data_IF_360900982515
#
_entry.id   IF_360900982515
#
_cell.length_a   1.000
_cell.length_b   1.000
_cell.length_c   1.000
_cell.angle_alpha   90.00
_cell.angle_beta   90.00
_cell.angle_gamma   90.00
#
_symmetry.space_group_name_H-M   'P 1'
#
loop_
_entity.id
_entity.type
_entity.pdbx_description
1 polymer ?
#
# COMPACT_ATOMS: atom_id res chain seq x y z
N UNK A 1 13.61 -7.44 18.26
CA UNK A 1 12.86 -6.68 17.87
C UNK A 1 11.29 -6.48 18.93
N UNK A 2 11.02 -5.57 19.19
CA UNK A 2 9.56 -5.65 20.30
C UNK A 2 8.58 -6.52 19.44
N UNK A 3 8.45 -7.26 20.48
CA UNK A 3 7.24 -8.11 20.13
C UNK A 3 6.13 -6.96 20.10
N UNK A 4 5.04 -7.38 18.92
CA UNK A 4 4.40 -5.86 18.68
C UNK A 4 2.57 -6.69 19.62
N UNK A 5 2.79 -6.24 20.33
CA UNK A 5 1.44 -7.08 21.46
C UNK A 5 0.30 -6.59 20.69
N UNK A 6 0.04 -5.14 19.63
CA UNK A 6 -0.52 -4.82 19.38
C UNK A 6 -0.62 -3.77 18.22
N UNK A 7 -1.44 -4.13 17.28
CA UNK A 7 -0.91 -3.04 16.19
C UNK A 7 -2.15 -1.53 16.31
N UNK A 8 -1.56 -0.30 16.28
CA UNK A 8 -2.63 0.82 16.43
C UNK A 8 -2.61 1.34 15.42
N UNK A 9 -3.55 2.53 15.08
CA UNK A 9 -3.69 2.99 14.15
C UNK A 9 -2.76 3.86 13.23
N UNK A 10 -1.75 4.00 13.51
CA UNK A 10 -0.39 4.89 13.48
C UNK A 10 0.32 3.86 12.50
N UNK A 11 0.54 2.51 12.99
CA UNK A 11 1.12 1.87 12.84
C UNK A 11 0.51 0.62 11.31
N UNK A 12 -0.36 1.23 11.08
CA UNK A 12 -1.09 0.45 9.60
C UNK A 12 -0.76 1.59 8.70
N UNK A 13 -1.03 3.11 9.08
CA UNK A 13 -0.54 4.24 8.48
C UNK A 13 1.30 3.72 7.67
N UNK A 14 2.11 3.71 8.91
CA UNK A 14 3.19 3.49 8.30
C UNK A 14 3.92 2.71 7.81
N UNK A 15 2.98 1.09 7.90
CA UNK A 15 3.32 -0.09 7.22
C UNK A 15 2.59 0.46 5.75
N UNK A 16 1.17 1.31 5.11
CA UNK A 16 1.13 1.47 4.12
C UNK A 16 2.07 2.29 3.41
N UNK A 17 2.65 3.75 3.93
CA UNK A 17 3.80 4.26 3.74
C UNK A 17 4.51 3.00 2.76
N UNK A 18 5.57 2.74 3.99
CA UNK A 18 6.47 1.82 3.64
C UNK A 18 5.94 0.91 2.92
N UNK A 19 5.03 0.29 2.57
CA UNK A 19 4.39 -0.81 0.77
C UNK A 19 4.23 0.16 -0.06
N UNK A 20 3.80 1.48 -0.02
CA UNK A 20 4.02 2.56 -1.19
C UNK A 20 5.38 2.44 -1.55
N UNK A 21 6.43 2.80 -1.03
CA UNK A 21 7.72 3.17 -1.33
C UNK A 21 8.00 1.97 -1.70
N UNK A 22 8.05 0.79 -1.03
CA UNK A 22 8.80 -0.22 -1.62
C UNK A 22 8.12 -0.79 -2.86
N UNK A 23 6.74 -0.73 -3.44
CA UNK A 23 6.01 -1.00 -4.50
C UNK A 23 6.04 0.14 -5.44
N UNK A 24 6.93 0.78 -5.46
CA UNK A 24 7.77 1.89 -6.33
C UNK A 24 9.17 1.62 -6.80
N UNK A 25 9.49 1.38 -5.65
CA UNK A 25 11.39 0.56 -5.98
C UNK A 25 10.88 -0.49 -6.84
N UNK A 26 10.15 -0.88 -6.81
CA UNK A 26 9.99 -2.52 -7.14
C UNK A 26 8.73 -2.49 -8.53
N UNK A 27 8.32 -1.50 -8.93
CA UNK A 27 7.27 -1.30 -9.77
C UNK A 27 7.30 -1.84 -10.72
N UNK A 28 8.70 -1.84 -11.92
CA UNK A 28 9.26 -2.55 -13.08
C UNK A 28 9.62 -3.62 -13.04
N UNK A 29 10.16 -4.24 -12.20
CA UNK A 29 9.82 -5.50 -11.45
C UNK A 29 8.56 -6.64 -11.82
N UNK A 30 7.89 -5.94 -11.17
CA UNK A 30 6.28 -6.52 -10.89
C UNK A 30 5.23 -6.26 -11.87
N UNK A 31 5.61 -5.12 -12.86
CA UNK A 31 5.20 -5.04 -14.36
C UNK A 31 5.77 -6.13 -15.52
N UNK A 32 7.09 -6.56 -14.75
CA UNK A 32 7.02 -7.80 -15.75
C UNK A 32 7.24 -9.29 -14.87
N UNK A 33 6.55 -9.50 -13.89
CA UNK A 33 6.15 -10.45 -13.51
C UNK A 33 4.96 -11.22 -13.73
N UNK A 34 3.67 -9.76 -14.09
CA UNK A 34 2.22 -10.14 -14.58
C UNK A 34 2.52 -10.54 -15.94
N UNK A 35 2.50 -11.88 -16.10
CA UNK A 35 1.92 -12.65 -17.83
C UNK A 35 0.54 -13.44 -18.14
N UNK A 36 -0.01 -13.15 -17.64
CA UNK A 36 -1.25 -14.07 -17.77
C UNK A 36 -2.44 -12.70 -18.57
N UNK A 37 -3.42 -12.87 -19.00
CA UNK A 37 -3.28 -14.36 -20.38
C UNK A 37 -2.29 -13.25 -21.36
N UNK A 38 -2.05 -11.51 -21.43
CA UNK A 38 -1.19 -11.36 -22.15
C UNK A 38 -0.90 -10.56 -21.36
N UNK A 39 0.68 -10.07 -21.02
CA UNK A 39 1.52 -9.17 -20.40
C UNK A 39 0.88 -7.71 -20.86
N UNK A 40 0.49 -7.15 -20.49
CA UNK A 40 0.13 -5.56 -20.71
C UNK A 40 1.26 -4.94 -19.76
N UNK A 41 1.81 -5.48 -18.87
CA UNK A 41 2.88 -4.58 -18.03
C UNK A 41 2.96 -3.91 -17.39
N UNK A 42 1.59 -3.85 -16.65
CA UNK A 42 1.20 -2.18 -16.18
C UNK A 42 0.60 -2.82 -14.35
N UNK A 43 1.09 -4.34 -14.06
CA UNK A 43 0.90 -4.67 -12.80
C UNK A 43 1.17 -3.69 -12.03
N UNK A 44 2.34 -3.25 -11.95
CA UNK A 44 3.16 -2.78 -10.23
C UNK A 44 2.97 -1.32 -10.62
N UNK A 45 2.08 -1.09 -11.97
CA UNK A 45 1.64 0.23 -12.24
C UNK A 45 0.61 0.32 -11.41
N UNK A 46 -0.87 -0.77 -11.81
CA UNK A 46 -2.18 -0.66 -10.95
C UNK A 46 -1.70 -0.56 -9.29
N UNK A 47 -0.65 -1.25 -9.30
CA UNK A 47 -0.34 -1.80 -7.41
C UNK A 47 -0.37 -0.59 -6.98
N UNK A 48 0.54 0.36 -7.29
CA UNK A 48 1.30 1.48 -7.11
C UNK A 48 0.16 2.56 -7.27
N UNK A 49 -0.89 2.85 -8.01
CA UNK A 49 -2.07 3.47 -8.03
C UNK A 49 -2.86 3.44 -7.09
N UNK A 50 -2.90 1.95 -7.03
CA UNK A 50 -3.63 1.64 -5.80
C UNK A 50 -3.69 2.08 -4.85
N UNK A 51 -2.22 1.87 -4.03
CA UNK A 51 -1.98 2.63 -2.92
C UNK A 51 -2.31 3.70 -2.65
N UNK A 52 -1.75 4.59 -3.50
CA UNK A 52 -1.38 6.05 -3.71
C UNK A 52 -3.23 6.42 -3.32
N UNK A 53 -3.68 5.70 -3.95
CA UNK A 53 -5.41 6.00 -3.79
C UNK A 53 -5.95 5.93 -2.23
N UNK A 54 -5.53 4.94 -1.65
CA UNK A 54 -5.28 4.55 -0.44
C UNK A 54 -4.93 5.78 0.65
N UNK A 55 -3.33 5.90 0.64
CA UNK A 55 -3.09 7.17 1.39
C UNK A 55 -3.69 7.98 1.07
N UNK A 56 -4.36 8.49 -0.23
CA UNK A 56 -5.02 9.69 -0.19
C UNK A 56 -6.18 9.92 0.46
N UNK A 57 -6.87 9.18 0.52
CA UNK A 57 -8.18 8.19 1.56
C UNK A 57 -7.88 8.74 3.06
N UNK A 58 -6.48 8.10 3.58
CA UNK A 58 -6.08 8.35 4.83
C UNK A 58 -5.41 9.71 5.53
N UNK A 59 -5.29 10.05 4.58
CA UNK A 59 -4.79 11.48 4.76
C UNK A 59 -5.99 12.30 5.45
N UNK A 60 -7.49 12.29 4.83
CA UNK A 60 -8.47 12.75 5.50
C UNK A 60 -9.24 12.14 6.47
N UNK A 61 -8.73 10.85 6.75
CA UNK A 61 -9.06 10.00 8.32
C UNK A 61 -8.95 10.63 9.43
N UNK A 62 -9.21 10.39 10.70
CA UNK A 62 -8.37 10.32 11.82
C UNK A 62 -7.75 9.20 12.92
N UNK A 63 -7.19 9.39 13.72
CA UNK A 63 -5.84 8.88 13.58
C UNK A 63 -6.57 7.97 14.55
N UNK A 64 -7.47 7.09 14.47
CA UNK A 64 -8.15 5.65 15.33
C UNK A 64 -8.46 4.67 14.09
N UNK A 65 -8.72 3.35 15.10
CA UNK A 65 -8.90 2.32 13.79
C UNK A 65 -10.02 2.29 13.13
N UNK A 66 -10.97 2.71 13.80
CA UNK A 66 -12.18 2.56 13.22
C UNK A 66 -12.20 3.93 11.36
N UNK A 67 -11.80 4.83 12.07
CA UNK A 67 -11.55 5.91 11.06
C UNK A 67 -10.38 5.48 9.75
N UNK A 68 -9.29 4.61 10.32
CA UNK A 68 -8.21 3.99 9.67
C UNK A 68 -8.98 3.18 8.55
N UNK A 69 -9.64 2.16 8.93
CA UNK A 69 -10.39 1.02 8.47
C UNK A 69 -11.75 1.26 7.65
N UNK A 70 -11.96 2.71 7.74
CA UNK A 70 -13.14 2.87 7.24
C UNK A 70 -12.71 3.98 5.68
N UNK A 71 -11.24 4.67 5.73
CA UNK A 71 -11.11 4.72 4.51
C UNK A 71 -10.46 4.03 3.51
#
# INVERSE_FOLDING_TARGET
MADLERLEADDLRAVLVAYRDALRAHQEAINRLNVYPVPDGDTGTNMALTVESVLAELDGAETDMASVCKA
#
